data_IF_932996249208
#
_entry.id   IF_932996249208
#
_cell.length_a   1.000
_cell.length_b   1.000
_cell.length_c   1.000
_cell.angle_alpha   90.00
_cell.angle_beta   90.00
_cell.angle_gamma   90.00
#
_symmetry.space_group_name_H-M   'P 1'
#
loop_
_entity.id
_entity.type
_entity.pdbx_description
1 polymer ?
#
# COMPACT_ATOMS: atom_id res chain seq x y z
N UNK A 1 2.91 7.05 33.13
CA UNK A 1 1.72 7.96 33.66
C UNK A 1 0.40 7.42 32.24
N UNK A 2 -0.39 6.92 33.56
CA UNK A 2 -1.58 6.70 32.48
C UNK A 2 -2.06 8.67 32.29
N UNK A 3 -2.76 8.56 30.83
CA UNK A 3 -3.18 9.95 30.38
C UNK A 3 -4.86 9.69 31.51
N UNK A 4 -5.36 10.78 31.39
CA UNK A 4 -6.39 10.99 32.37
C UNK A 4 -7.52 10.87 31.61
N UNK A 5 -8.82 10.54 32.04
CA UNK A 5 -10.07 10.33 31.28
C UNK A 5 -10.33 11.72 29.96
N UNK A 6 -10.13 12.68 30.99
CA UNK A 6 -10.10 13.91 30.14
C UNK A 6 -9.19 14.18 28.93
N UNK A 7 -7.81 13.77 28.88
CA UNK A 7 -6.49 13.50 28.37
C UNK A 7 -7.11 12.50 27.16
N UNK A 8 -8.17 11.16 27.13
CA UNK A 8 -7.99 10.00 26.68
C UNK A 8 -9.06 10.68 25.57
N UNK A 9 -10.06 11.77 25.87
CA UNK A 9 -11.48 12.38 25.19
C UNK A 9 -11.33 13.18 24.37
N UNK A 10 -10.23 14.25 24.61
CA UNK A 10 -9.22 15.15 23.69
C UNK A 10 -8.51 14.44 22.60
N UNK A 11 -7.78 13.04 22.76
CA UNK A 11 -7.05 12.60 21.92
C UNK A 11 -8.33 11.79 20.80
N UNK A 12 -9.02 10.97 21.49
CA UNK A 12 -10.59 10.94 20.61
C UNK A 12 -11.22 11.45 19.68
N UNK A 13 -11.51 13.10 20.08
CA UNK A 13 -12.00 14.50 19.64
C UNK A 13 -11.24 14.38 18.28
N UNK A 14 -10.06 14.33 18.61
CA UNK A 14 -8.85 14.62 17.53
C UNK A 14 -8.77 13.99 16.83
N UNK A 15 -8.76 12.54 16.69
CA UNK A 15 -8.93 11.17 15.93
C UNK A 15 -10.17 11.42 15.20
N UNK A 16 -11.41 11.51 15.68
CA UNK A 16 -12.41 11.51 14.93
C UNK A 16 -12.63 12.72 13.88
N UNK A 17 -12.15 13.98 14.27
CA UNK A 17 -11.73 15.12 13.43
C UNK A 17 -11.08 15.17 12.38
N UNK A 18 -10.12 14.57 12.69
CA UNK A 18 -8.87 14.00 11.48
C UNK A 18 -9.40 13.32 10.87
N UNK A 19 -10.01 12.10 10.85
CA UNK A 19 -10.72 11.12 10.11
C UNK A 19 -12.03 11.69 9.28
N UNK A 20 -12.90 12.52 9.79
CA UNK A 20 -13.67 13.10 8.94
C UNK A 20 -13.43 14.20 8.36
N UNK A 21 -12.00 14.76 8.59
CA UNK A 21 -11.58 15.70 7.53
C UNK A 21 -10.65 14.92 6.19
N UNK A 22 -10.24 13.56 6.81
CA UNK A 22 -9.39 13.04 5.98
C UNK A 22 -10.20 12.02 4.76
N UNK A 23 -11.58 11.77 5.47
CA UNK A 23 -12.70 11.41 4.10
C UNK A 23 -13.07 12.71 3.34
N UNK A 24 -13.52 13.99 4.22
CA UNK A 24 -13.85 15.10 2.88
C UNK A 24 -12.79 15.29 2.06
N UNK A 25 -11.63 15.26 2.46
CA UNK A 25 -10.52 15.04 1.31
C UNK A 25 -9.99 14.37 0.44
N UNK A 26 -10.80 12.85 0.71
CA UNK A 26 -10.78 11.52 -0.24
C UNK A 26 -11.96 12.19 -1.44
N UNK A 27 -12.92 12.53 -0.73
CA UNK A 27 -13.98 13.08 -1.34
C UNK A 27 -13.82 13.76 -2.85
N UNK A 28 -13.25 15.11 -1.99
CA UNK A 28 -12.58 16.23 -3.08
C UNK A 28 -11.78 15.80 -4.11
N UNK A 29 -10.61 14.51 -3.38
CA UNK A 29 -9.36 14.07 -4.53
C UNK A 29 -10.19 13.62 -5.34
N UNK A 30 -11.26 12.78 -5.22
CA UNK A 30 -11.98 11.80 -6.13
C UNK A 30 -12.71 12.83 -7.18
N UNK A 31 -13.12 13.40 -6.98
CA UNK A 31 -14.09 14.34 -7.92
C UNK A 31 -13.70 15.96 -8.46
N UNK A 32 -12.05 16.09 -8.25
CA UNK A 32 -11.67 17.52 -8.34
C UNK A 32 -9.79 16.85 -8.94
N UNK A 33 -9.83 16.09 -8.08
CA UNK A 33 -8.41 16.01 -8.67
C UNK A 33 -7.58 16.50 -7.69
N UNK A 34 -5.74 16.66 -7.66
CA UNK A 34 -4.95 17.37 -6.40
C UNK A 34 -5.37 18.76 -6.59
N UNK A 35 -5.24 19.31 -7.89
CA UNK A 35 -5.23 20.82 -8.08
C UNK A 35 -6.61 21.47 -7.91
N UNK A 36 -8.03 20.50 -8.06
CA UNK A 36 -8.69 21.54 -7.32
C UNK A 36 -9.11 20.62 -5.44
N UNK A 37 -8.17 20.54 -5.18
CA UNK A 37 -8.06 20.04 -3.65
C UNK A 37 -7.71 21.27 -3.25
N UNK A 38 -8.96 22.10 -2.68
CA UNK A 38 -8.50 23.10 -1.51
C UNK A 38 -8.54 22.70 -0.31
N UNK A 39 -8.21 23.72 0.95
CA UNK A 39 -8.71 24.20 2.37
C UNK A 39 -9.92 24.26 2.67
N UNK A 40 -10.57 25.09 2.14
CA UNK A 40 -11.69 25.60 2.24
C UNK A 40 -13.16 24.38 1.31
N UNK A 41 -12.71 24.30 0.38
CA UNK A 41 -13.28 23.22 -0.19
C UNK A 41 -13.42 21.74 0.51
N UNK A 42 -12.41 21.57 1.04
CA UNK A 42 -12.07 20.23 2.29
C UNK A 42 -12.74 20.84 3.33
N UNK A 43 -12.59 21.90 4.04
CA UNK A 43 -13.28 22.30 5.13
C UNK A 43 -15.21 22.73 4.62
N UNK A 44 -15.81 23.02 3.79
CA UNK A 44 -17.45 22.44 3.35
C UNK A 44 -17.46 21.46 2.61
N UNK A 45 -16.90 20.35 2.41
CA UNK A 45 -17.26 19.14 2.18
C UNK A 45 -17.61 18.50 3.54
N UNK A 46 -16.31 18.40 4.59
CA UNK A 46 -16.41 17.93 5.73
C UNK A 46 -17.47 18.82 6.72
N UNK A 47 -18.36 20.02 6.40
CA UNK A 47 -18.84 20.43 7.33
C UNK A 47 -18.53 20.82 8.62
N UNK A 48 -17.33 22.45 8.26
CA UNK A 48 -16.54 22.61 9.44
C UNK A 48 -15.82 24.03 9.31
N UNK A 49 -15.33 24.32 10.08
CA UNK A 49 -14.97 25.95 9.80
C UNK A 49 -13.30 25.93 9.25
N UNK A 50 -13.09 26.57 8.33
CA UNK A 50 -11.22 26.21 7.57
C UNK A 50 -10.69 26.83 8.85
N UNK A 51 -10.50 27.05 9.69
CA UNK A 51 -9.79 27.58 10.75
C UNK A 51 -9.51 25.99 12.01
N UNK A 52 -10.70 25.45 11.28
CA UNK A 52 -10.81 23.97 12.28
C UNK A 52 -10.03 22.78 11.54
N UNK A 53 -9.49 23.32 9.94
CA UNK A 53 -8.73 22.45 9.33
C UNK A 53 -7.23 22.57 9.91
N UNK A 54 -6.90 24.52 9.53
CA UNK A 54 -5.68 24.36 10.13
C UNK A 54 -5.00 24.10 11.10
N UNK A 55 -6.05 23.76 12.19
CA UNK A 55 -5.50 23.27 13.85
C UNK A 55 -5.30 21.70 13.78
N UNK A 56 -5.68 21.44 12.65
CA UNK A 56 -5.15 19.43 12.52
C UNK A 56 -4.13 19.73 11.22
N UNK A 57 -4.06 20.17 10.35
CA UNK A 57 -2.91 20.23 8.81
C UNK A 57 -2.90 21.89 8.63
N UNK A 58 -1.42 21.57 8.77
CA UNK A 58 -0.42 22.87 8.01
C UNK A 58 -1.00 23.25 6.97
N UNK A 59 -1.56 22.56 5.59
CA UNK A 59 -1.09 22.85 4.30
C UNK A 59 -1.96 21.28 3.89
N UNK A 60 -2.18 21.56 2.69
CA UNK A 60 -2.63 20.93 1.73
C UNK A 60 -1.65 19.31 1.48
N UNK A 61 -0.82 19.17 1.32
CA UNK A 61 0.36 18.33 1.20
C UNK A 61 0.31 17.34 2.57
N UNK A 62 0.58 18.09 4.24
CA UNK A 62 0.36 17.43 4.87
C UNK A 62 -1.15 16.34 5.28
N UNK A 63 -1.58 17.21 4.69
CA UNK A 63 -3.59 16.56 4.44
C UNK A 63 -3.54 15.73 3.66
N UNK A 64 -2.71 15.48 2.61
CA UNK A 64 -2.69 14.52 1.24
C UNK A 64 -2.05 12.95 2.28
N UNK A 65 -1.13 14.03 2.48
CA UNK A 65 -0.03 12.47 3.46
C UNK A 65 -0.69 11.57 4.10
N UNK A 66 -1.22 12.42 5.20
CA UNK A 66 -1.93 11.80 5.93
C UNK A 66 -3.12 10.74 5.47
N UNK A 67 -4.09 11.51 4.38
CA UNK A 67 -5.23 10.73 3.36
C UNK A 67 -4.48 9.32 3.18
N UNK A 68 -3.09 9.34 2.70
CA UNK A 68 -2.54 8.32 1.89
C UNK A 68 -2.16 7.45 2.93
N UNK A 69 -1.35 7.63 3.99
CA UNK A 69 -1.16 7.23 4.93
C UNK A 69 -2.82 6.27 6.10
N UNK A 70 -3.26 6.75 5.80
CA UNK A 70 -4.56 6.18 6.38
C UNK A 70 -5.33 4.86 5.53
N UNK A 71 -5.21 5.29 4.44
CA UNK A 71 -5.52 4.14 3.15
C UNK A 71 -4.26 2.80 3.03
N UNK A 72 -3.43 3.35 3.04
CA UNK A 72 -2.54 2.27 3.10
C UNK A 72 -1.96 1.61 4.38
N UNK A 73 -2.17 1.77 5.26
CA UNK A 73 -2.19 1.29 6.74
C UNK A 73 -3.28 -0.07 6.93
N UNK A 74 -3.76 -0.17 6.26
CA UNK A 74 -4.78 -1.73 6.27
C UNK A 74 -4.17 -2.62 5.36
N UNK A 75 -3.39 -2.15 4.45
CA UNK A 75 -2.70 -3.09 3.74
C UNK A 75 -1.07 -3.18 4.01
N UNK A 76 -0.85 -2.51 4.96
CA UNK A 76 0.54 -2.99 5.67
C UNK A 76 0.06 -3.68 6.49
N UNK A 77 -0.64 -3.78 7.72
CA UNK A 77 -1.28 -4.41 8.58
C UNK A 77 -1.63 -5.85 8.12
N UNK A 78 -2.61 -5.87 7.06
CA UNK A 78 -2.73 -7.46 6.47
C UNK A 78 -1.51 -8.11 5.68
N UNK A 79 -0.83 -7.47 5.33
CA UNK A 79 0.74 -8.17 4.76
C UNK A 79 1.65 -8.45 6.06
N UNK A 80 1.78 -7.98 7.22
CA UNK A 80 2.01 -8.61 8.65
C UNK A 80 1.46 -9.44 9.07
N UNK A 81 -0.07 -9.81 9.03
CA UNK A 81 -0.55 -11.20 9.25
C UNK A 81 -0.14 -12.36 8.52
N UNK A 82 -0.46 -12.03 7.48
CA UNK A 82 0.40 -13.05 6.11
C UNK A 82 1.99 -13.56 6.71
N UNK A 83 2.60 -12.82 7.10
CA UNK A 83 4.19 -12.90 7.35
C UNK A 83 4.28 -13.83 8.64
N UNK A 84 3.74 -13.93 9.33
CA UNK A 84 3.50 -13.66 10.88
C UNK A 84 2.57 -15.52 10.56
N UNK A 85 1.65 -15.97 9.84
CA UNK A 85 1.12 -17.29 9.61
C UNK A 85 2.19 -18.30 9.28
N UNK A 86 1.90 -19.36 10.73
CA UNK A 86 2.37 -20.95 10.13
C UNK A 86 1.78 -21.40 9.11
N UNK A 87 3.04 -20.78 7.85
CA UNK A 87 2.33 -21.32 6.07
C UNK A 87 3.32 -20.90 5.52
N UNK A 88 3.39 -22.22 4.67
CA UNK A 88 4.88 -22.37 3.07
C UNK A 88 4.53 -20.79 2.75
N UNK A 89 6.45 -20.74 2.66
CA UNK A 89 6.60 -19.46 1.62
C UNK A 89 5.71 -19.17 0.15
N UNK A 90 5.57 -20.27 0.07
CA UNK A 90 5.01 -19.83 -1.55
C UNK A 90 3.53 -19.75 -1.04
N UNK A 91 2.99 -20.11 -0.03
CA UNK A 91 1.39 -19.70 -0.25
C UNK A 91 1.29 -18.45 0.44
N UNK A 92 2.67 -17.86 1.54
CA UNK A 92 2.49 -16.56 1.61
C UNK A 92 2.85 -15.06 0.44
N UNK A 93 3.59 -15.79 -0.16
CA UNK A 93 3.65 -15.38 -1.64
C UNK A 93 2.68 -14.95 -2.36
N UNK A 94 1.55 -16.12 -2.53
CA UNK A 94 0.62 -15.71 -3.27
C UNK A 94 -0.04 -14.87 -2.27
N UNK A 95 -0.68 -15.25 -1.19
CA UNK A 95 -1.74 -14.42 0.23
C UNK A 95 -0.98 -12.86 -0.24
N UNK A 96 0.27 -12.72 -0.16
CA UNK A 96 0.28 -11.69 -0.64
C UNK A 96 0.64 -10.71 -2.13
N UNK A 97 0.68 -11.13 -2.78
CA UNK A 97 0.37 -11.12 -4.21
C UNK A 97 -1.05 -10.42 -4.54
N UNK A 98 -1.87 -11.11 -4.43
CA UNK A 98 -3.30 -11.46 -3.59
C UNK A 98 -3.57 -10.22 -3.26
N UNK A 99 -3.48 -10.10 -1.69
CA UNK A 99 -3.72 -8.94 -1.31
C UNK A 99 -3.46 -7.65 -1.78
N UNK A 100 -2.33 -7.32 -2.45
CA UNK A 100 -1.77 -6.28 -2.75
C UNK A 100 -2.85 -6.02 -4.36
N UNK A 101 -3.22 -6.68 -5.00
CA UNK A 101 -3.62 -6.69 -6.00
C UNK A 101 -5.38 -6.50 -6.10
N UNK A 102 -6.04 -7.06 -5.13
CA UNK A 102 -6.95 -6.39 -4.44
C UNK A 102 -7.57 -5.55 -3.40
N UNK A 103 -6.56 -4.79 -3.10
CA UNK A 103 -6.43 -4.00 -2.26
C UNK A 103 -6.61 -2.54 -3.44
N UNK A 104 -5.42 -2.81 -4.80
CA UNK A 104 -5.62 -2.12 -5.27
C UNK A 104 -6.92 -1.29 -6.44
N UNK A 105 -7.29 -3.39 -6.52
CA UNK A 105 -8.35 -3.00 -7.06
C UNK A 105 -9.63 -2.05 -6.36
N UNK A 106 -9.84 -2.92 -4.99
CA UNK A 106 -11.18 -1.85 -4.31
C UNK A 106 -10.77 -0.67 -4.16
N UNK A 107 -9.16 0.15 -4.09
CA UNK A 107 -9.07 1.56 -4.13
C UNK A 107 -8.27 2.12 -5.76
N UNK A 108 -8.89 1.45 -6.53
CA UNK A 108 -8.58 1.69 -8.02
C UNK A 108 -8.84 3.71 -8.35
N UNK A 109 -9.49 4.14 -8.01
CA UNK A 109 -9.70 5.49 -8.50
C UNK A 109 -8.69 6.39 -7.54
N UNK A 110 -8.43 6.22 -6.48
CA UNK A 110 -7.09 6.89 -5.32
C UNK A 110 -5.82 6.56 -5.82
N UNK A 111 -5.52 5.13 -6.70
CA UNK A 111 -4.37 4.87 -6.94
C UNK A 111 -4.19 5.52 -8.58
N UNK A 112 -5.22 5.49 -9.42
CA UNK A 112 -5.50 6.30 -10.36
C UNK A 112 -5.11 7.95 -10.56
N UNK A 113 -5.60 8.67 -9.25
CA UNK A 113 -4.80 9.81 -8.91
C UNK A 113 -3.56 9.81 -8.09
N UNK A 114 -3.36 8.80 -7.64
CA UNK A 114 -2.01 8.76 -7.45
C UNK A 114 -0.57 9.10 -8.41
N UNK A 115 -0.86 7.78 -9.57
CA UNK A 115 -0.31 7.62 -10.37
C UNK A 115 -0.25 8.69 -11.27
N UNK A 116 -1.12 8.89 -11.72
CA UNK A 116 -1.39 10.21 -13.02
C UNK A 116 -0.38 11.85 -12.14
N UNK A 117 -1.11 12.05 -11.19
CA UNK A 117 -0.31 13.68 -10.58
C UNK A 117 1.15 13.05 -10.25
N UNK A 118 1.99 14.01 -11.00
CA UNK A 118 3.48 13.70 -10.70
C UNK A 118 3.82 13.93 -9.39
N UNK A 119 3.34 15.11 -8.94
CA UNK A 119 3.39 16.21 -7.60
C UNK A 119 3.03 15.18 -6.09
N UNK A 120 1.92 14.69 -6.91
CA UNK A 120 1.25 13.83 -5.57
C UNK A 120 2.37 12.58 -5.35
N UNK A 121 2.50 12.05 -6.77
CA UNK A 121 3.55 11.15 -6.62
C UNK A 121 4.76 11.36 -5.80
N UNK A 122 5.66 11.66 -5.70
CA UNK A 122 6.21 12.80 -5.61
C UNK A 122 6.61 12.56 -3.69
N UNK A 123 5.72 13.49 -3.29
CA UNK A 123 5.02 13.69 -1.92
C UNK A 123 4.69 12.18 -2.03
N UNK A 124 3.88 11.04 -1.49
CA UNK A 124 3.28 10.20 -1.13
C UNK A 124 5.11 9.08 -1.37
N UNK A 125 5.74 9.05 -1.90
CA UNK A 125 6.87 8.52 -2.56
C UNK A 125 8.00 8.89 -1.56
N UNK A 126 8.21 10.11 -1.19
CA UNK A 126 9.06 10.86 -0.64
C UNK A 126 8.17 10.71 1.20
N UNK A 127 7.37 10.88 1.48
CA UNK A 127 6.33 11.02 2.79
C UNK A 127 6.65 9.41 3.11
N UNK A 128 6.64 8.44 2.43
CA UNK A 128 6.21 6.98 2.60
C UNK A 128 7.21 6.30 2.25
N UNK A 129 8.49 6.84 2.33
CA UNK A 129 9.92 6.16 2.24
C UNK A 129 9.99 4.45 2.96
N UNK A 130 9.72 5.31 4.15
CA UNK A 130 9.40 4.33 5.80
C UNK A 130 8.78 2.81 5.22
N UNK A 131 7.41 3.23 4.73
CA UNK A 131 5.92 2.17 4.82
C UNK A 131 6.65 1.15 3.57
N UNK A 132 7.14 2.01 2.58
CA UNK A 132 7.67 1.35 1.38
C UNK A 132 8.69 0.29 1.73
N UNK A 133 9.88 0.55 2.35
CA UNK A 133 10.85 -0.06 2.92
C UNK A 133 9.95 -1.38 3.92
N UNK A 134 8.86 -1.15 4.64
CA UNK A 134 7.80 -1.56 5.29
C UNK A 134 7.74 -3.21 4.41
N UNK A 135 6.90 -2.75 2.85
CA UNK A 135 6.57 -3.79 2.30
C UNK A 135 7.56 -4.84 1.76
N UNK A 136 8.80 -4.10 0.72
CA UNK A 136 9.97 -4.46 0.92
C UNK A 136 10.53 -5.66 1.42
N UNK A 137 11.11 -5.34 2.90
CA UNK A 137 10.98 -6.17 3.82
C UNK A 137 10.10 -7.06 4.21
N UNK A 138 8.88 -7.35 4.12
CA UNK A 138 7.92 -8.62 4.16
C UNK A 138 7.76 -9.45 3.27
N UNK A 139 8.27 -8.79 1.93
CA UNK A 139 8.80 -9.71 0.70
C UNK A 139 9.82 -10.33 0.97
N UNK A 140 11.10 -9.49 1.15
CA UNK A 140 12.07 -10.05 1.85
C UNK A 140 11.92 -11.30 2.68
N UNK A 141 11.32 -10.97 3.82
CA UNK A 141 11.43 -12.46 4.73
C UNK A 141 10.24 -13.66 4.53
N UNK A 142 9.59 -13.35 3.27
CA UNK A 142 9.04 -14.48 2.69
C UNK A 142 9.85 -15.36 1.91
N UNK A 143 10.47 -14.29 1.01
CA UNK A 143 11.81 -15.10 -0.15
C UNK A 143 12.66 -15.92 0.59
N UNK A 144 13.22 -15.23 1.89
CA UNK A 144 14.41 -15.74 2.66
C UNK A 144 13.80 -17.01 3.78
N UNK A 145 12.17 -16.96 3.82
CA UNK A 145 12.12 -18.21 3.97
C UNK A 145 11.88 -19.48 3.44
N UNK A 146 11.28 -18.91 1.99
CA UNK A 146 11.48 -20.05 0.87
C UNK A 146 12.41 -20.78 0.61
N UNK A 147 13.82 -19.77 0.71
CA UNK A 147 14.93 -20.53 0.55
C UNK A 147 15.52 -21.11 1.68
N UNK A 148 15.20 -21.11 3.02
CA UNK A 148 15.67 -21.94 3.66
C UNK A 148 14.53 -22.97 3.53
N UNK A 149 13.28 -22.71 3.57
CA UNK A 149 11.94 -23.86 3.12
C UNK A 149 12.85 -24.62 1.87
N UNK A 150 14.06 -24.57 0.69
CA UNK A 150 14.62 -25.02 -0.36
C UNK A 150 13.46 -25.12 -1.41
N UNK A 151 12.37 -24.05 -1.42
CA UNK A 151 11.29 -23.99 -2.82
C UNK A 151 11.79 -23.10 -3.39
N UNK A 152 12.75 -22.06 -2.56
CA UNK A 152 13.15 -20.71 -3.91
C UNK A 152 14.65 -21.19 -3.86
N UNK A 153 15.65 -21.54 -4.69
CA UNK A 153 16.95 -21.09 -5.28
C UNK A 153 17.54 -19.90 -4.25
N UNK A 154 18.95 -20.14 -4.11
CA UNK A 154 19.60 -19.25 -3.27
C UNK A 154 19.51 -17.59 -4.06
N UNK A 155 19.24 -16.77 -3.92
CA UNK A 155 19.28 -15.62 -4.56
C UNK A 155 18.87 -14.57 -3.21
N UNK A 156 19.30 -12.98 -3.76
CA UNK A 156 19.53 -11.71 -2.88
C UNK A 156 18.29 -11.58 -2.98
N UNK A 157 17.74 -12.01 -1.29
CA UNK A 157 15.85 -11.98 -0.69
C UNK A 157 15.51 -10.26 -1.12
N UNK A 158 16.26 -9.22 -0.44
CA UNK A 158 15.87 -8.00 -1.05
C UNK A 158 16.12 -7.87 -2.71
N UNK A 159 16.33 -7.72 -3.81
CA UNK A 159 16.20 -7.83 -5.08
C UNK A 159 15.11 -8.39 -5.63
N UNK A 160 14.83 -9.79 -5.04
CA UNK A 160 13.83 -10.35 -6.10
C UNK A 160 12.71 -9.81 -4.63
N UNK A 161 13.08 -9.18 -3.56
CA UNK A 161 11.40 -8.75 -2.80
C UNK A 161 10.68 -7.55 -4.37
N UNK A 162 12.41 -6.73 -4.30
CA UNK A 162 11.99 -5.34 -5.41
C UNK A 162 12.06 -5.51 -6.24
N UNK A 163 11.99 -6.38 -7.20
CA UNK A 163 11.60 -7.36 -8.60
C UNK A 163 9.88 -7.66 -8.50
N UNK A 164 9.27 -8.38 -7.16
CA UNK A 164 8.17 -8.41 -6.82
C UNK A 164 7.44 -7.09 -6.45
N UNK A 165 7.69 -6.35 -6.18
CA UNK A 165 7.10 -4.60 -5.84
C UNK A 165 7.13 -4.28 -7.13
N UNK A 166 7.87 -4.42 -7.92
CA UNK A 166 8.01 -3.36 -9.30
C UNK A 166 6.91 -4.17 -10.40
N UNK A 167 6.94 -5.33 -10.60
CA UNK A 167 5.99 -6.07 -11.40
C UNK A 167 4.69 -5.63 -10.94
N UNK A 168 4.37 -5.97 -9.66
CA UNK A 168 3.16 -5.56 -9.15
C UNK A 168 3.27 -4.09 -9.30
N UNK A 169 3.85 -3.33 -9.02
CA UNK A 169 3.56 -1.95 -9.28
C UNK A 169 3.31 -1.57 -10.84
N UNK A 170 4.26 -2.20 -11.41
CA UNK A 170 3.88 -1.71 -13.42
C UNK A 170 2.34 -2.41 -13.64
N UNK A 171 2.32 -3.80 -13.66
CA UNK A 171 0.77 -4.22 -13.30
C UNK A 171 -0.41 -3.69 -13.18
N UNK A 172 -0.26 -2.57 -12.09
CA UNK A 172 -1.61 -1.79 -11.44
C UNK A 172 -1.15 -0.25 -12.45
N UNK A 173 -0.07 0.09 -13.23
CA UNK A 173 0.10 1.48 -13.76
C UNK A 173 -0.56 0.98 -14.99
N UNK A 174 -0.11 0.19 -15.17
CA UNK A 174 -0.61 -0.42 -17.03
C UNK A 174 -2.13 -0.60 -16.70
N UNK A 175 -2.83 -1.42 -15.80
CA UNK A 175 -4.38 -1.59 -15.51
C UNK A 175 -4.83 -0.14 -15.25
N UNK A 176 -4.64 0.99 -14.69
CA UNK A 176 -4.62 2.51 -14.64
C UNK A 176 -5.01 2.79 -15.95
N UNK A 177 -3.75 2.99 -16.67
CA UNK A 177 -4.04 3.75 -17.75
C UNK A 177 -4.83 3.23 -19.01
N UNK A 178 -4.56 1.68 -18.95
CA UNK A 178 -5.34 0.99 -20.57
C UNK A 178 -7.04 1.04 -20.46
N UNK A 179 -7.24 1.23 -18.87
CA UNK A 179 -8.81 0.38 -18.37
C UNK A 179 -8.87 -0.49 -18.26
N UNK A 180 -8.10 -1.39 -18.82
CA UNK A 180 -8.43 -2.89 -18.87
C UNK A 180 -8.43 -3.54 -17.41
N UNK A 181 -9.28 -3.78 -17.11
CA UNK A 181 -9.30 -5.01 -15.56
C UNK A 181 -9.02 -6.34 -16.02
N UNK A 182 -7.94 -7.17 -15.75
CA UNK A 182 -7.48 -8.22 -16.09
C UNK A 182 -8.49 -9.31 -14.70
N UNK A 183 -8.90 -9.94 -14.16
CA UNK A 183 -9.25 -11.50 -13.42
C UNK A 183 -7.98 -11.02 -12.29
N UNK A 184 -8.13 -10.83 -11.25
CA UNK A 184 -7.23 -11.10 -10.03
C UNK A 184 -6.32 -12.69 -9.69
N UNK A 185 -7.36 -13.42 -9.95
CA UNK A 185 -6.70 -14.57 -9.83
C UNK A 185 -5.69 -14.97 -11.53
N UNK A 186 -6.15 -14.92 -12.49
CA UNK A 186 -5.45 -15.01 -13.80
C UNK A 186 -4.00 -14.45 -13.52
N UNK A 187 -3.91 -13.09 -13.03
CA UNK A 187 -2.94 -12.10 -12.49
C UNK A 187 -2.16 -12.60 -11.74
N UNK A 188 -2.66 -12.64 -10.65
CA UNK A 188 -2.10 -14.00 -9.43
C UNK A 188 -1.25 -15.38 -9.70
N UNK A 189 -1.59 -15.75 -10.49
CA UNK A 189 -1.34 -17.05 -11.31
C UNK A 189 -0.48 -16.60 -12.26
N UNK A 190 -0.25 -15.67 -13.29
CA UNK A 190 0.70 -15.58 -13.80
C UNK A 190 1.99 -15.03 -13.36
N UNK A 191 1.98 -13.86 -12.12
CA UNK A 191 3.10 -13.32 -11.55
C UNK A 191 3.30 -14.46 -10.95
N UNK A 192 2.58 -15.37 -10.24
CA UNK A 192 3.51 -16.69 -9.37
C UNK A 192 4.02 -17.60 -10.32
N UNK A 193 4.09 -18.05 -11.49
CA UNK A 193 4.05 -18.63 -13.04
C UNK A 193 5.84 -18.25 -13.51
N UNK A 194 5.87 -16.88 -12.98
CA UNK A 194 7.07 -16.26 -13.54
C UNK A 194 8.00 -16.50 -12.52
N UNK A 195 7.34 -15.77 -11.62
CA UNK A 195 8.34 -15.92 -10.27
C UNK A 195 9.01 -17.09 -9.63
N UNK A 196 8.43 -18.42 -9.60
CA UNK A 196 8.09 -19.74 -9.37
C UNK A 196 9.59 -20.26 -10.12
N UNK A 197 9.02 -20.13 -11.25
CA UNK A 197 9.86 -20.57 -12.55
C UNK A 197 11.15 -19.82 -12.53
N UNK A 198 11.78 -18.33 -12.32
CA UNK A 198 12.57 -18.03 -12.38
C UNK A 198 13.36 -18.24 -11.00
N UNK A 199 12.70 -18.31 -10.33
CA UNK A 199 13.37 -18.29 -8.69
C UNK A 199 13.07 -20.07 -8.04
N UNK A 200 12.02 -20.30 -8.72
CA UNK A 200 12.77 -21.83 -8.47
C UNK A 200 13.75 -22.75 -8.53
N UNK A 201 13.83 -23.80 -7.91
CA UNK A 201 15.26 -24.77 -8.16
C UNK A 201 14.70 -25.78 -9.45
N UNK A 202 15.44 -25.82 -10.56
CA UNK A 202 15.43 -26.59 -11.39
C UNK A 202 15.73 -28.14 -11.10
N UNK A 203 15.11 -28.69 -11.91
CA UNK A 203 15.01 -29.70 -11.05
C UNK A 203 16.45 -30.44 -11.51
N UNK A 204 17.24 -30.28 -12.17
CA UNK A 204 18.63 -30.67 -12.82
C UNK A 204 19.62 -30.07 -10.94
N UNK A 205 19.25 -29.27 -10.86
CA UNK A 205 19.62 -28.78 -8.94
C UNK A 205 19.64 -29.57 -8.38
N UNK A 206 18.19 -30.01 -7.90
CA UNK A 206 17.54 -31.54 -7.24
C UNK A 206 18.36 -32.86 -6.82
N UNK A 207 18.83 -32.80 -8.20
CA UNK A 207 19.02 -34.28 -8.07
C UNK A 207 20.86 -34.35 -7.77
N UNK A 208 21.74 -33.34 -7.83
CA UNK A 208 23.37 -32.98 -7.58
C UNK A 208 23.62 -32.65 -5.67
N UNK A 209 22.46 -32.47 -4.69
CA UNK A 209 22.40 -32.35 -3.30
C UNK A 209 21.99 -33.63 -2.84
#
# INVERSE_FOLDING_TARGET
>A
MTPSLTEKCRELAASVMKDGISQAALEVLKQHGYEGLTMDRVAEVAGVAKGSIYHYFRNKQELVTHVFEQIIEPAIQAGEEIVQKASPALQKLEAMVRMWLEYFSQHRSLFDFLFRDPAVRELCFTSQRAKHGLAIERFRAIVQQGIEEGVFRSLEPVVVAEMIIGALQFVIERQLETGESRPIDETVQRLLDVFVHGIGRSEAQAATG
#
